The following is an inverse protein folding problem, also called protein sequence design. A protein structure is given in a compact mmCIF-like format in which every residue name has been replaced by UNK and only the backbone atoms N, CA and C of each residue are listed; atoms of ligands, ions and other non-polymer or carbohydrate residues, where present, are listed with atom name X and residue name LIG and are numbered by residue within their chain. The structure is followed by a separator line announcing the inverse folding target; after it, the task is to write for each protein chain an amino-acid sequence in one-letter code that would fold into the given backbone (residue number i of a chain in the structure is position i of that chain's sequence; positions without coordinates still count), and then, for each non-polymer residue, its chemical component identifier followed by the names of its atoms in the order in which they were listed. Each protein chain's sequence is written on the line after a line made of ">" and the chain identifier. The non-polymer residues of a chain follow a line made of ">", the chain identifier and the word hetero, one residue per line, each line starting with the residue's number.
data_IF_458641773410
#
_entry.id   IF_458641773410
#
_cell.length_a   1.000
_cell.length_b   1.000
_cell.length_c   1.000
_cell.angle_alpha   90.00
_cell.angle_beta   90.00
_cell.angle_gamma   90.00
#
_symmetry.space_group_name_H-M   'P 1'
#
loop_
_entity.id
_entity.type
_entity.pdbx_description
1 polymer ?
#
# COMPACT_ATOMS: atom_id res chain seq x y z
N UNK A 1 4.58 14.33 26.87
CA UNK A 1 4.66 14.68 25.23
C UNK A 1 3.52 13.38 24.16
N UNK A 2 3.44 13.81 23.89
CA UNK A 2 2.40 13.08 23.26
C UNK A 2 3.37 12.75 21.66
N UNK A 3 2.98 11.71 21.28
CA UNK A 3 3.69 11.86 20.05
C UNK A 3 3.05 12.45 18.96
N UNK A 4 3.46 12.70 18.26
CA UNK A 4 2.80 12.96 16.58
C UNK A 4 2.65 11.88 16.24
N UNK A 5 1.49 11.64 15.70
CA UNK A 5 1.28 10.45 15.10
C UNK A 5 1.93 10.74 13.45
N UNK A 6 1.93 9.89 12.67
CA UNK A 6 2.50 10.21 11.13
C UNK A 6 1.23 10.23 10.49
N UNK A 7 1.14 10.62 9.36
CA UNK A 7 0.24 11.04 8.62
C UNK A 7 0.79 10.07 7.06
N UNK A 8 -0.06 9.59 6.82
CA UNK A 8 0.62 8.39 5.88
C UNK A 8 -0.26 8.66 4.61
N UNK A 9 0.77 8.98 3.27
CA UNK A 9 -0.10 8.54 2.00
C UNK A 9 -0.32 7.17 1.48
N UNK A 10 -1.48 6.61 1.62
CA UNK A 10 -1.61 4.80 1.36
C UNK A 10 -1.90 5.09 -0.14
N UNK A 11 -0.96 4.36 -0.76
CA UNK A 11 -1.63 4.38 -2.28
C UNK A 11 -1.45 3.01 -2.82
N UNK A 12 -2.26 1.74 -3.46
CA UNK A 12 -2.74 0.86 -3.72
C UNK A 12 -2.75 0.53 -5.27
N UNK A 13 -2.21 -0.19 -5.57
CA UNK A 13 -2.04 -0.92 -6.72
C UNK A 13 -2.92 -1.45 -7.27
N UNK A 14 -3.72 -1.56 -7.80
CA UNK A 14 -5.16 -2.23 -7.73
C UNK A 14 -5.24 -3.63 -8.71
N UNK A 15 -4.00 -3.65 -9.42
CA UNK A 15 -3.51 -4.73 -10.69
C UNK A 15 -2.82 -5.85 -9.61
N UNK A 16 -2.29 -4.97 -8.13
CA UNK A 16 -1.55 -6.34 -7.94
C UNK A 16 -2.03 -6.62 -6.36
N UNK A 17 -3.43 -6.37 -6.01
CA UNK A 17 -3.31 -6.55 -4.67
C UNK A 17 -5.10 -6.88 -4.66
N UNK A 18 -5.71 -8.11 -4.02
CA UNK A 18 -7.24 -8.28 -4.23
C UNK A 18 -7.28 -7.35 -3.62
N UNK A 19 -9.20 -7.04 -3.40
CA UNK A 19 -9.87 -6.41 -2.38
C UNK A 19 -10.16 -7.16 -0.79
N UNK A 20 -9.80 -8.00 -0.95
CA UNK A 20 -10.36 -8.69 0.69
C UNK A 20 -9.16 -8.46 1.48
N UNK A 21 -7.82 -7.46 1.00
CA UNK A 21 -6.90 -7.40 2.02
C UNK A 21 -6.91 -5.77 2.18
N UNK A 22 -7.98 -4.98 1.88
CA UNK A 22 -8.18 -3.63 2.11
C UNK A 22 -7.71 -2.98 3.97
N UNK A 23 -8.80 -4.51 4.73
CA UNK A 23 -8.96 -4.23 5.82
C UNK A 23 -7.38 -4.08 6.58
N UNK A 24 -6.79 -5.37 6.08
CA UNK A 24 -5.50 -5.63 7.25
C UNK A 24 -4.68 -4.52 6.50
N UNK A 25 -4.34 -4.26 5.32
CA UNK A 25 -3.82 -2.69 4.80
C UNK A 25 -4.02 -1.44 5.84
N UNK A 26 -5.36 -1.47 5.87
CA UNK A 26 -5.44 -0.28 6.69
C UNK A 26 -5.47 -0.58 7.90
N UNK A 27 -5.40 -1.54 8.43
CA UNK A 27 -5.19 -1.94 10.15
C UNK A 27 -3.64 -1.66 10.10
N UNK A 28 -2.89 -2.09 9.40
CA UNK A 28 -1.22 -1.83 10.14
C UNK A 28 -0.91 -0.65 9.18
N UNK A 29 -1.42 0.45 8.48
CA UNK A 29 -1.21 1.69 8.59
C UNK A 29 -1.59 2.59 10.00
N UNK A 30 -3.20 2.05 10.89
CA UNK A 30 -3.54 2.93 11.83
C UNK A 30 -2.69 2.49 13.17
N UNK A 31 -1.58 1.34 12.92
CA UNK A 31 -0.74 1.19 14.14
C UNK A 31 0.34 1.78 13.79
N UNK A 32 0.62 2.44 12.90
CA UNK A 32 1.95 3.58 12.70
C UNK A 32 1.48 4.76 12.67
N UNK A 33 -0.06 5.35 11.95
CA UNK A 33 -0.09 6.77 12.15
C UNK A 33 -1.63 6.67 11.68
N UNK A 34 -2.12 7.73 10.89
CA UNK A 34 -3.27 8.36 10.35
C UNK A 34 -3.16 8.23 8.65
N UNK A 35 -4.00 7.24 7.81
CA UNK A 35 -4.00 7.84 6.94
C UNK A 35 -4.70 8.99 6.74
N UNK A 36 -3.95 9.82 5.74
CA UNK A 36 -4.53 11.28 5.25
C UNK A 36 -5.08 11.14 3.94
N UNK A 37 -4.42 10.53 2.84
CA UNK A 37 -5.01 9.64 1.72
C UNK A 37 -5.32 8.53 1.56
N UNK A 38 -6.28 7.74 1.04
CA UNK A 38 -6.18 6.53 0.48
C UNK A 38 -6.72 6.35 -0.99
N UNK A 39 -5.75 5.92 -1.88
CA UNK A 39 -6.09 5.83 -3.14
C UNK A 39 -5.43 4.87 -3.84
N UNK A 40 -6.56 4.43 -4.53
CA UNK A 40 -6.36 2.85 -5.45
C UNK A 40 -6.48 3.37 -6.68
N UNK A 41 -4.96 3.07 -7.78
CA UNK A 41 -4.46 3.09 -8.86
C UNK A 41 -5.22 2.37 -10.22
N UNK A 42 -6.12 1.96 -10.88
CA UNK A 42 -5.94 0.99 -11.66
C UNK A 42 -7.47 1.51 -12.43
N UNK A 43 -7.61 0.82 -13.94
CA UNK A 43 -8.70 0.74 -15.03
C UNK A 43 -9.91 0.48 -14.41
N UNK A 44 -10.58 1.39 -13.72
CA UNK A 44 -11.83 1.02 -13.45
C UNK A 44 -13.00 0.65 -14.60
N UNK A 45 -12.78 0.86 -15.77
CA UNK A 45 -13.55 0.32 -16.69
C UNK A 45 -13.24 -0.66 -16.71
N UNK A 46 -12.84 -1.81 -16.30
CA UNK A 46 -12.44 -2.94 -16.68
C UNK A 46 -12.85 -3.86 -15.87
N UNK A 47 -14.05 -4.88 -15.72
CA UNK A 47 -15.50 -5.57 -15.55
C UNK A 47 -14.48 -6.24 -14.35
N UNK A 48 -13.15 -6.37 -14.22
CA UNK A 48 -12.66 -7.41 -13.27
C UNK A 48 -12.17 -6.65 -12.34
N UNK A 49 -12.51 -5.34 -12.35
CA UNK A 49 -12.24 -4.51 -11.22
C UNK A 49 -13.41 -3.95 -9.86
N UNK A 50 -14.66 -5.12 -10.61
CA UNK A 50 -16.15 -5.21 -10.65
C UNK A 50 -16.01 -5.26 -8.58
N UNK A 51 -15.10 -5.88 -8.14
CA UNK A 51 -15.38 -6.68 -7.05
C UNK A 51 -14.88 -5.34 -5.87
N UNK A 52 -14.08 -4.46 -6.36
CA UNK A 52 -13.71 -3.32 -5.44
C UNK A 52 -14.79 -2.45 -5.11
N UNK A 53 -16.00 -2.34 -5.72
CA UNK A 53 -16.59 -1.44 -5.65
C UNK A 53 -17.02 -0.97 -4.40
N UNK A 54 -17.47 -2.41 -3.82
CA UNK A 54 -18.26 -1.94 -2.53
C UNK A 54 -17.37 -1.73 -1.21
N UNK A 55 -15.95 -2.09 -1.66
CA UNK A 55 -15.03 -1.99 -0.42
C UNK A 55 -14.70 -1.13 -0.63
N UNK A 56 -14.25 0.08 -1.88
CA UNK A 56 -14.10 1.18 -1.55
C UNK A 56 -14.50 2.01 -0.65
N UNK A 57 -16.14 1.92 -1.26
CA UNK A 57 -17.58 2.96 -0.37
C UNK A 57 -17.17 2.59 1.02
N UNK A 58 -17.04 1.62 1.32
CA UNK A 58 -16.91 0.93 2.83
C UNK A 58 -15.70 1.47 3.47
N UNK A 59 -14.56 1.42 2.61
CA UNK A 59 -12.97 2.14 3.75
C UNK A 59 -13.05 3.51 2.91
N UNK A 60 -13.66 4.27 2.55
CA UNK A 60 -13.74 5.61 1.78
C UNK A 60 -12.24 5.42 1.13
N UNK A 61 -12.04 4.59 0.42
CA UNK A 61 -11.03 4.40 -0.65
C UNK A 61 -10.89 5.22 -1.93
N UNK A 62 -10.08 5.80 -1.88
CA UNK A 62 -10.42 7.22 -3.45
C UNK A 62 -9.61 6.42 -4.87
N UNK A 63 -10.64 6.08 -5.43
CA UNK A 63 -10.50 4.72 -6.91
C UNK A 63 -9.32 6.09 -7.99
N UNK A 64 -8.73 5.97 -8.71
CA UNK A 64 -8.28 7.16 -9.34
C UNK A 64 -8.10 6.22 -11.11
N UNK A 65 -8.55 6.94 -11.58
CA UNK A 65 -8.34 6.04 -12.77
C UNK A 65 -7.13 6.11 -13.83
N UNK A 66 -6.57 4.73 -14.36
CA UNK A 66 -5.41 5.11 -14.91
C UNK A 66 -6.17 3.96 -16.36
N UNK A 67 -6.38 4.48 -17.38
CA UNK A 67 -6.08 3.62 -18.52
C UNK A 67 -4.65 2.77 -18.79
N UNK A 68 -4.79 1.79 -19.66
CA UNK A 68 -4.00 0.85 -20.02
C UNK A 68 -3.64 1.46 -21.51
N UNK A 69 -3.17 2.25 -21.88
CA UNK A 69 -3.40 2.55 -23.49
C UNK A 69 -2.06 1.10 -23.98
N UNK A 70 -1.70 0.64 -23.36
CA UNK A 70 -0.72 -0.17 -24.31
C UNK A 70 -1.02 -1.51 -23.53
N UNK A 71 -0.66 -2.68 -24.24
CA UNK A 71 -0.51 -3.79 -23.46
C UNK A 71 0.90 -4.06 -22.31
N UNK A 72 1.21 -2.89 -22.54
CA UNK A 72 2.47 -2.88 -21.93
C UNK A 72 2.24 -3.07 -20.39
N UNK A 73 3.27 -3.26 -19.77
CA UNK A 73 3.02 -3.24 -18.06
C UNK A 73 3.32 -2.08 -17.31
N UNK A 74 3.70 -1.26 -17.74
CA UNK A 74 3.91 -0.02 -17.30
C UNK A 74 2.67 0.84 -16.78
N UNK A 75 1.89 0.57 -17.71
CA UNK A 75 0.80 2.38 -18.16
C UNK A 75 0.14 1.94 -16.32
N UNK A 76 -0.11 1.14 -16.01
CA UNK A 76 -0.45 1.35 -14.46
C UNK A 76 -0.02 1.89 -13.64
N UNK A 77 1.33 1.92 -13.54
CA UNK A 77 2.10 2.46 -12.29
C UNK A 77 2.74 4.00 -12.61
N UNK A 78 2.03 4.81 -13.55
CA UNK A 78 2.25 6.12 -13.84
C UNK A 78 1.53 6.93 -13.25
N UNK A 79 0.60 6.60 -12.66
CA UNK A 79 -0.43 7.70 -11.84
C UNK A 79 0.20 7.64 -10.61
N UNK A 80 0.46 6.04 -9.98
CA UNK A 80 0.17 6.27 -8.63
C UNK A 80 1.92 6.71 -8.39
N UNK A 81 2.39 6.88 -9.44
CA UNK A 81 3.88 7.39 -9.08
C UNK A 81 3.60 8.49 -9.33
N UNK A 82 3.43 9.32 -10.34
CA UNK A 82 2.63 10.68 -10.65
C UNK A 82 2.49 11.64 -9.03
N UNK A 83 0.99 10.71 -8.40
CA UNK A 83 0.58 11.19 -7.44
C UNK A 83 1.54 10.92 -6.38
N UNK A 84 2.61 9.96 -6.50
CA UNK A 84 3.40 9.65 -4.75
C UNK A 84 4.19 11.69 -4.74
N UNK A 85 4.65 11.70 -6.46
CA UNK A 85 5.54 12.90 -5.89
C UNK A 85 5.00 14.03 -5.33
N UNK A 86 3.61 14.45 -6.85
CA UNK A 86 2.68 14.99 -5.95
C UNK A 86 2.43 15.70 -4.32
N UNK A 87 2.10 14.76 -3.88
CA UNK A 87 2.22 14.28 -2.16
C UNK A 87 3.15 14.57 -1.69
N UNK A 88 4.14 14.22 -1.76
CA UNK A 88 5.40 14.37 -1.29
C UNK A 88 5.82 15.96 -1.64
N UNK A 89 5.51 16.68 -2.61
CA UNK A 89 5.98 17.98 -2.94
C UNK A 89 5.11 19.23 -2.04
N UNK A 90 3.69 18.50 -1.43
CA UNK A 90 3.04 18.95 -0.83
C UNK A 90 2.74 18.97 0.36
N UNK A 91 4.16 18.61 1.17
CA UNK A 91 4.75 18.51 2.48
C UNK A 91 3.61 18.23 3.44
N UNK A 92 2.57 17.45 3.23
CA UNK A 92 1.58 16.69 4.45
C UNK A 92 1.51 15.70 4.58
N UNK A 93 2.04 15.14 4.39
CA UNK A 93 2.51 13.78 5.47
C UNK A 93 4.19 13.34 5.22
N UNK A 94 3.57 12.67 6.02
CA UNK A 94 4.86 12.21 7.17
C UNK A 94 5.36 10.64 6.25
N UNK A 95 4.82 10.30 5.62
CA UNK A 95 5.16 8.62 5.41
C UNK A 95 4.27 8.52 4.57
N UNK A 96 4.90 7.40 3.51
CA UNK A 96 3.84 6.50 2.40
C UNK A 96 3.48 5.38 2.78
N UNK A 97 2.36 4.56 2.06
CA UNK A 97 2.60 3.12 2.52
C UNK A 97 2.13 2.88 0.90
N UNK A 98 3.17 1.93 0.44
CA UNK A 98 3.10 1.37 -0.60
C UNK A 98 2.65 0.36 -1.09
N UNK A 99 1.26 0.03 -1.59
CA UNK A 99 0.51 -1.44 -1.37
C UNK A 99 0.77 -2.19 -2.96
N UNK A 100 1.80 -2.39 -3.47
CA UNK A 100 1.87 -3.45 -4.80
C UNK A 100 3.16 -4.65 -4.46
N UNK A 101 2.72 -5.53 -5.28
CA UNK A 101 4.31 -6.18 -5.10
C UNK A 101 5.64 -6.13 -6.63
N UNK A 102 5.32 -5.07 -7.14
CA UNK A 102 5.56 -4.81 -8.39
C UNK A 102 6.84 -4.06 -8.04
N UNK A 103 8.11 -5.02 -8.77
CA UNK A 103 9.16 -3.74 -8.62
C UNK A 103 9.41 -3.13 -9.35
N UNK A 104 8.41 -2.37 -10.26
CA UNK A 104 8.85 -1.06 -10.38
C UNK A 104 8.62 -0.27 -9.88
N UNK A 105 7.90 -0.08 -8.53
CA UNK A 105 7.76 0.75 -7.66
C UNK A 105 9.69 0.94 -6.50
N UNK A 106 10.03 0.19 -7.12
CA UNK A 106 11.63 0.21 -5.62
C UNK A 106 12.34 1.97 -6.34
N UNK A 107 12.25 2.02 -7.42
CA UNK A 107 12.81 3.73 -7.53
C UNK A 107 11.91 4.78 -6.73
N UNK A 108 11.03 4.66 -6.98
CA UNK A 108 9.54 5.36 -6.02
C UNK A 108 10.05 5.31 -4.31
N UNK A 109 10.45 4.12 -4.62
CA UNK A 109 10.64 4.00 -2.69
C UNK A 109 11.98 4.53 -2.35
N UNK A 110 12.93 4.30 -2.82
CA UNK A 110 14.03 4.98 -2.69
C UNK A 110 14.02 6.65 -2.82
N UNK A 111 13.43 6.76 -3.66
CA UNK A 111 12.86 8.53 -3.99
C UNK A 111 12.20 9.19 -2.67
N UNK A 112 11.67 8.72 -2.20
CA UNK A 112 11.00 9.28 -1.26
C UNK A 112 11.43 9.20 0.33
N UNK A 113 12.68 8.12 -0.11
CA UNK A 113 13.10 8.35 1.28
C UNK A 113 14.33 8.85 1.57
N UNK A 114 14.94 9.61 0.27
CA UNK A 114 16.12 10.30 0.21
C UNK A 114 15.23 11.89 0.74
N UNK A 115 14.34 11.81 0.15
CA UNK A 115 13.65 13.02 0.48
C UNK A 115 13.16 12.89 2.17
N UNK A 116 13.23 11.87 2.77
CA UNK A 116 13.08 11.67 4.91
C UNK A 116 11.88 11.46 5.00
N UNK A 117 11.12 10.35 3.89
CA UNK A 117 9.80 10.20 3.91
C UNK A 117 10.14 8.41 4.90
N UNK A 118 9.25 8.21 5.64
CA UNK A 118 8.77 7.03 5.96
C UNK A 118 8.28 5.80 5.23
N UNK A 119 9.17 4.93 4.63
CA UNK A 119 8.02 4.63 3.51
C UNK A 119 7.93 2.52 3.86
N UNK A 120 6.65 2.64 4.08
CA UNK A 120 6.19 1.32 4.56
C UNK A 120 5.57 0.31 3.15
N UNK A 121 6.16 -0.98 2.67
CA UNK A 121 5.80 -1.23 1.50
C UNK A 121 4.55 -2.82 2.35
N UNK A 122 3.85 -2.97 1.81
CA UNK A 122 3.08 -3.82 1.74
C UNK A 122 2.59 -4.71 0.54
N UNK A 123 3.11 -6.26 0.45
CA UNK A 123 2.63 -6.54 -1.01
C UNK A 123 2.92 -8.57 -0.93
N UNK A 124 2.83 -8.99 -1.59
CA UNK A 124 2.56 -10.17 -1.09
C UNK A 124 4.57 -10.79 -1.27
N UNK A 125 4.35 -11.68 -0.71
CA UNK A 125 5.44 -13.32 -0.34
C UNK A 125 6.35 -13.07 -1.68
N UNK A 126 5.96 -12.98 -3.00
CA UNK A 126 6.68 -12.95 -4.32
C UNK A 126 7.07 -11.67 -4.51
N UNK A 127 6.85 -10.57 -3.59
CA UNK A 127 7.59 -9.04 -4.11
C UNK A 127 8.87 -9.34 -3.98
N UNK A 128 10.05 -8.74 -5.12
CA UNK A 128 11.12 -9.01 -5.77
C UNK A 128 12.10 -8.47 -4.44
N UNK A 129 12.84 -8.66 -4.17
CA UNK A 129 13.87 -8.51 -2.87
C UNK A 129 14.00 -7.00 -3.15
N UNK A 130 14.46 -6.22 -4.17
CA UNK A 130 14.52 -4.58 -4.48
C UNK A 130 13.80 -4.10 -4.05
N UNK A 131 12.58 -4.35 -4.25
CA UNK A 131 11.48 -3.32 -3.76
C UNK A 131 11.31 -3.51 -2.11
N UNK A 132 11.43 -4.59 -2.03
CA UNK A 132 11.56 -4.84 0.01
C UNK A 132 12.40 -3.71 0.24
N UNK A 133 13.83 -4.19 0.09
CA UNK A 133 14.89 -3.18 0.46
C UNK A 133 15.09 -1.92 0.22
N UNK A 134 14.24 -1.42 -0.37
CA UNK A 134 14.32 0.09 -0.63
C UNK A 134 13.24 0.79 0.36
N UNK A 135 12.36 -0.37 0.92
CA UNK A 135 11.12 0.46 2.19
C UNK A 135 12.06 0.08 3.72
N UNK A 136 11.78 1.24 4.09
CA UNK A 136 12.17 1.41 5.65
C UNK A 136 11.67 0.30 6.49
N UNK A 137 10.43 -0.69 6.08
CA UNK A 137 9.37 -1.84 6.79
C UNK A 137 8.71 -2.20 5.50
N UNK A 138 8.60 -4.04 5.89
CA UNK A 138 7.79 -4.27 4.64
C UNK A 138 7.12 -5.44 5.32
N UNK A 139 5.43 -5.23 4.78
CA UNK A 139 4.57 -6.47 5.85
C UNK A 139 4.27 -6.95 4.24
N UNK A 140 4.32 -8.51 5.01
CA UNK A 140 3.66 -9.10 3.93
C UNK A 140 2.19 -9.34 4.11
N UNK A 141 1.25 -9.65 3.03
CA UNK A 141 -0.17 -9.59 2.88
C UNK A 141 -0.27 -11.23 3.35
N UNK A 142 0.04 -11.84 3.45
CA UNK A 142 -0.08 -13.49 3.81
C UNK A 142 -0.11 -12.95 5.22
N UNK A 143 0.82 -12.43 5.50
CA UNK A 143 1.05 -12.41 7.29
C UNK A 143 0.09 -11.50 8.20
N UNK A 144 -0.19 -10.46 7.38
CA UNK A 144 -1.10 -9.65 7.96
C UNK A 144 -2.46 -10.12 7.99
N UNK A 145 -2.62 -10.85 6.76
CA UNK A 145 -4.13 -11.21 7.03
C UNK A 145 -4.41 -12.72 7.89
N UNK A 146 -3.41 -12.96 8.22
CA UNK A 146 -3.76 -14.00 9.14
C UNK A 146 -4.22 -13.79 10.32
N UNK A 147 -3.84 -12.61 10.90
CA UNK A 147 -4.84 -12.04 12.09
C UNK A 147 -6.19 -12.57 12.32
N UNK A 148 -6.77 -12.76 11.29
CA UNK A 148 -7.94 -13.20 11.20
C UNK A 148 -8.25 -14.77 11.69
N UNK A 149 -6.83 -15.74 11.72
CA UNK A 149 -6.97 -16.87 12.13
C UNK A 149 -7.85 -17.07 13.68
N UNK A 150 -8.30 -17.80 14.02
CA UNK A 150 -8.63 -18.14 14.99
C UNK A 150 -7.48 -17.92 15.89
N UNK A 151 -7.26 -17.60 16.73
CA UNK A 151 -6.22 -17.27 17.31
C UNK A 151 -5.89 -17.90 17.66
N UNK A 152 -5.72 -18.62 18.17
CA UNK A 152 -5.35 -18.90 18.20
C UNK A 152 -4.03 -19.21 18.48
N UNK A 153 -3.94 -19.12 18.11
CA UNK A 153 -3.15 -19.63 18.37
C UNK A 153 -2.30 -19.41 18.10
N UNK A 154 -1.76 -18.84 17.39
CA UNK A 154 -0.79 -18.93 17.11
C UNK A 154 -0.21 -18.01 17.85
N UNK A 155 -0.38 -17.68 17.67
CA UNK A 155 -0.08 -17.11 18.90
C UNK A 155 0.79 -16.95 18.52
N UNK A 156 0.88 -16.77 19.62
CA UNK A 156 1.48 -16.87 20.52
C UNK A 156 2.47 -17.21 19.95
N UNK A 157 2.97 -17.29 19.81
CA UNK A 157 4.11 -18.28 19.17
C UNK A 157 4.77 -17.52 18.58
N UNK A 158 4.22 -17.52 17.99
CA UNK A 158 5.03 -16.73 16.77
C UNK A 158 5.16 -15.45 17.05
N UNK A 159 4.50 -14.78 17.42
CA UNK A 159 4.81 -13.61 17.89
C UNK A 159 5.46 -13.14 18.55
N UNK A 160 5.67 -14.08 19.29
CA UNK A 160 5.91 -13.18 20.17
C UNK A 160 7.72 -13.24 19.59
N UNK A 161 7.83 -13.09 19.29
CA UNK A 161 8.66 -12.78 19.28
C UNK A 161 9.04 -12.13 18.04
N UNK A 162 8.47 -12.54 18.20
CA UNK A 162 8.45 -11.90 17.22
C UNK A 162 8.75 -11.64 17.17
#
# INVERSE_FOLDING_TARGET
>A
MEQCERRFAVLIDADNVSPKYIKYILDEVSDQGIATYKRIYGDWTDNEKRSWKNVLLDWSVNPIQQYSYTTGKNATDSAMIIDAMDILYSGNVDGFCLVSSDSDFTKLAQRLREAGMFVMGIGEQKTPKPFRAACDTFKLLEIISSDDAPEATVIEIGRAHV
#
